data_IF_961447835820
#
_entry.id   IF_961447835820
#
_cell.length_a   1.000
_cell.length_b   1.000
_cell.length_c   1.000
_cell.angle_alpha   90.00
_cell.angle_beta   90.00
_cell.angle_gamma   90.00
#
_symmetry.space_group_name_H-M   'P 1'
#
loop_
_entity.id
_entity.type
_entity.pdbx_description
1 polymer ?
#
# COMPACT_ATOMS: atom_id res chain seq x y z
N UNK A 1 -39.90 6.48 88.31
CA UNK A 1 -38.29 7.29 87.65
C UNK A 1 -37.83 6.81 86.76
N UNK A 2 -38.62 7.16 85.92
CA UNK A 2 -38.17 6.53 84.18
C UNK A 2 -36.50 7.78 83.65
N UNK A 3 -35.86 6.81 83.38
CA UNK A 3 -34.51 6.85 82.79
C UNK A 3 -34.61 6.64 81.35
N UNK A 4 -34.60 7.95 80.75
CA UNK A 4 -34.44 7.87 79.35
C UNK A 4 -33.20 7.25 78.62
N UNK A 5 -32.80 5.99 77.87
CA UNK A 5 -31.40 6.54 77.18
C UNK A 5 -31.52 6.58 75.61
N UNK A 6 -30.78 7.69 75.76
CA UNK A 6 -30.84 8.14 73.99
C UNK A 6 -29.66 7.40 73.56
N UNK A 7 -30.50 6.56 72.07
CA UNK A 7 -29.39 5.44 71.23
C UNK A 7 -28.38 6.92 70.10
N UNK A 8 -27.57 6.91 70.11
CA UNK A 8 -26.74 7.70 69.00
C UNK A 8 -27.15 7.32 67.63
N UNK A 9 -27.44 7.63 66.97
CA UNK A 9 -27.08 6.84 65.55
C UNK A 9 -25.81 7.69 64.69
N UNK A 10 -25.32 6.68 64.56
CA UNK A 10 -23.63 6.86 64.18
C UNK A 10 -23.89 6.93 62.32
N UNK A 11 -24.34 7.76 61.29
CA UNK A 11 -24.66 7.38 60.10
C UNK A 11 -23.07 7.40 59.50
N UNK A 12 -22.80 6.12 59.15
CA UNK A 12 -21.92 5.76 58.20
C UNK A 12 -21.79 6.07 56.70
N UNK A 13 -21.47 7.48 56.16
CA UNK A 13 -21.30 7.69 54.95
C UNK A 13 -20.35 6.83 54.15
N UNK A 14 -20.67 5.74 53.62
CA UNK A 14 -20.07 4.51 52.64
C UNK A 14 -20.18 5.54 51.53
N UNK A 15 -19.08 6.23 51.37
CA UNK A 15 -18.21 6.80 50.03
C UNK A 15 -17.88 5.89 48.96
N UNK A 16 -19.03 5.67 48.10
CA UNK A 16 -18.49 4.57 47.25
C UNK A 16 -17.99 5.65 46.31
N UNK A 17 -16.52 5.41 46.37
CA UNK A 17 -15.50 5.84 45.30
C UNK A 17 -15.71 4.91 43.98
N UNK A 18 -16.76 4.75 42.97
CA UNK A 18 -16.63 4.14 41.83
C UNK A 18 -15.26 4.16 41.14
N UNK A 19 -14.84 2.78 41.05
CA UNK A 19 -13.64 2.76 40.67
C UNK A 19 -14.61 3.08 38.67
N UNK A 20 -13.28 4.06 38.13
CA UNK A 20 -13.87 4.51 36.86
C UNK A 20 -13.12 3.08 36.22
N UNK A 21 -13.69 1.61 35.81
CA UNK A 21 -13.46 0.87 35.06
C UNK A 21 -12.34 1.78 33.75
N UNK A 22 -11.46 1.53 33.46
CA UNK A 22 -10.90 1.82 32.34
C UNK A 22 -11.18 0.78 31.64
N UNK A 23 -11.93 1.70 30.52
CA UNK A 23 -12.30 0.96 29.44
C UNK A 23 -10.95 0.45 28.27
N UNK A 24 -11.41 -0.84 28.38
CA UNK A 24 -10.56 -1.97 27.16
C UNK A 24 -10.00 -1.09 26.19
N UNK A 25 -8.80 -0.94 25.56
CA UNK A 25 -8.44 0.01 24.86
C UNK A 25 -8.92 -0.63 22.83
N UNK A 26 -9.01 0.28 22.03
CA UNK A 26 -9.30 -0.04 21.01
C UNK A 26 -8.67 -0.72 20.35
N UNK A 27 -8.25 -2.03 19.91
CA UNK A 27 -7.58 -2.65 18.94
C UNK A 27 -7.73 -2.17 17.81
N UNK A 28 -6.47 -1.77 17.14
CA UNK A 28 -6.58 -1.66 15.52
C UNK A 28 -5.15 -2.44 14.97
N UNK A 29 -5.67 -3.73 14.56
CA UNK A 29 -4.56 -4.57 14.02
C UNK A 29 -4.54 -4.12 12.46
N UNK A 30 -3.59 -3.83 11.91
CA UNK A 30 -2.76 -3.09 10.53
C UNK A 30 -2.07 -4.55 10.51
N UNK A 31 -2.48 -4.75 9.23
CA UNK A 31 -1.94 -5.88 8.26
C UNK A 31 -1.32 -5.53 7.66
N UNK A 32 -0.15 -5.99 6.69
CA UNK A 32 0.35 -5.89 5.33
C UNK A 32 1.11 -7.03 4.97
N UNK A 33 1.21 -7.10 3.17
CA UNK A 33 2.00 -8.17 2.96
C UNK A 33 3.57 -7.95 2.65
N UNK A 34 4.04 -7.16 2.94
CA UNK A 34 5.80 -6.69 2.59
C UNK A 34 6.61 -6.78 3.99
N UNK A 35 7.94 -7.01 3.89
CA UNK A 35 8.67 -7.18 4.92
C UNK A 35 8.94 -5.83 5.78
N UNK A 36 8.97 -5.44 7.22
CA UNK A 36 8.82 -4.72 7.77
C UNK A 36 10.46 -3.29 7.14
N UNK A 37 11.14 -3.51 6.20
CA UNK A 37 12.15 -2.69 6.17
C UNK A 37 11.58 -2.26 5.02
N UNK A 38 10.68 -2.44 4.62
CA UNK A 38 10.03 -1.56 3.26
C UNK A 38 9.52 -0.22 3.44
N UNK A 39 9.28 0.74 2.35
CA UNK A 39 8.84 1.63 2.68
C UNK A 39 7.09 1.69 3.75
N UNK A 40 6.19 1.12 3.42
CA UNK A 40 5.00 0.34 3.14
C UNK A 40 5.76 -0.51 5.18
N UNK A 41 5.85 -1.04 5.26
CA UNK A 41 6.38 -1.74 6.68
C UNK A 41 7.28 -0.57 7.37
N UNK A 42 7.80 0.20 7.52
CA UNK A 42 8.43 0.98 8.29
C UNK A 42 7.21 2.14 8.31
N UNK A 43 6.24 2.38 7.45
CA UNK A 43 4.97 3.07 8.03
C UNK A 43 4.45 2.57 8.75
N UNK A 44 3.93 1.57 8.76
CA UNK A 44 3.30 0.37 9.83
C UNK A 44 3.91 0.93 10.98
N UNK A 45 4.94 0.99 11.37
CA UNK A 45 5.43 0.58 12.37
C UNK A 45 5.71 2.00 13.26
N UNK A 46 6.10 2.58 12.40
CA UNK A 46 6.17 4.56 12.61
C UNK A 46 4.54 4.78 13.42
N UNK A 47 3.06 4.48 12.95
CA UNK A 47 2.11 4.31 12.79
C UNK A 47 1.82 4.14 14.72
N UNK A 48 2.45 2.13 14.83
CA UNK A 48 1.93 2.00 15.63
C UNK A 48 2.89 2.66 16.90
N UNK A 49 4.18 3.21 16.64
CA UNK A 49 5.48 4.20 17.67
C UNK A 49 4.61 5.28 17.93
N UNK A 50 4.18 5.95 17.50
CA UNK A 50 3.48 7.24 17.18
C UNK A 50 2.28 6.96 18.03
N UNK A 51 1.44 6.97 17.94
CA UNK A 51 0.01 6.26 18.70
C UNK A 51 0.68 5.87 19.96
N UNK A 52 1.34 4.99 20.46
CA UNK A 52 2.05 4.69 21.53
C UNK A 52 2.33 5.52 22.14
N UNK A 53 3.01 6.93 21.56
CA UNK A 53 3.56 7.46 22.15
C UNK A 53 2.92 8.34 22.52
N UNK A 54 1.95 9.06 21.66
CA UNK A 54 0.77 10.24 21.82
C UNK A 54 -0.35 9.95 23.23
N UNK A 55 -0.02 11.10 24.31
CA UNK A 55 -0.94 10.87 25.68
C UNK A 55 -2.18 11.24 25.36
N UNK A 56 -2.69 11.58 24.52
CA UNK A 56 -4.22 11.35 24.40
C UNK A 56 -4.55 9.92 23.86
N UNK A 57 -3.94 9.00 23.08
CA UNK A 57 -4.53 7.50 22.86
C UNK A 57 -3.59 6.73 23.36
N UNK A 58 -2.23 6.81 23.90
CA UNK A 58 -1.45 5.94 24.79
C UNK A 58 -2.30 4.99 25.77
N UNK A 59 -3.14 5.20 26.31
CA UNK A 59 -4.56 4.40 27.15
C UNK A 59 -5.70 4.13 26.59
N UNK A 60 -5.95 4.40 25.55
CA UNK A 60 -7.10 4.14 24.29
C UNK A 60 -7.17 3.59 23.38
N UNK A 61 -6.14 3.60 22.86
CA UNK A 61 -5.78 3.17 21.54
C UNK A 61 -4.24 1.95 21.27
N UNK A 62 -4.79 0.72 21.06
CA UNK A 62 -3.00 -0.09 21.04
C UNK A 62 -3.22 -0.51 19.17
N UNK A 63 -2.43 -0.13 18.74
CA UNK A 63 -2.06 -0.49 17.46
C UNK A 63 -1.18 -2.06 17.54
N UNK A 64 -1.26 -3.11 16.90
CA UNK A 64 -1.17 -4.29 16.60
C UNK A 64 -0.47 -4.11 15.01
N UNK A 65 0.72 -4.36 14.49
CA UNK A 65 1.15 -4.53 13.32
C UNK A 65 1.20 -5.89 12.87
N UNK A 66 1.12 -6.54 11.49
CA UNK A 66 0.86 -7.60 10.82
C UNK A 66 1.61 -7.78 9.93
N UNK A 67 3.28 -8.25 9.67
CA UNK A 67 3.76 -7.96 8.45
C UNK A 67 4.01 -9.22 7.99
N UNK A 68 4.43 -9.04 6.90
CA UNK A 68 4.54 -10.50 5.85
C UNK A 68 3.16 -11.04 5.68
N UNK A 69 2.44 -10.92 5.48
CA UNK A 69 0.99 -11.60 5.44
C UNK A 69 0.73 -12.68 6.48
N UNK A 70 1.15 -12.07 7.42
CA UNK A 70 0.87 -12.83 8.89
C UNK A 70 -0.93 -13.52 9.37
N UNK A 71 -1.21 -11.97 9.44
CA UNK A 71 -2.55 -12.18 9.48
C UNK A 71 -3.41 -12.51 8.35
N UNK A 72 -2.95 -11.99 7.10
CA UNK A 72 -3.81 -11.61 5.68
C UNK A 72 -2.90 -11.56 4.51
N UNK A 73 -3.24 -12.26 4.01
CA UNK A 73 -2.27 -12.75 2.56
C UNK A 73 -3.33 -12.06 1.32
N UNK A 74 -2.64 -11.80 0.30
CA UNK A 74 -3.26 -10.95 -1.19
C UNK A 74 -4.14 -12.24 -1.35
N UNK A 75 -5.71 -11.18 -1.27
CA UNK A 75 -7.14 -11.94 -2.03
C UNK A 75 -7.96 -12.04 -0.62
N UNK A 76 -7.15 -11.89 0.41
CA UNK A 76 -8.09 -12.03 1.62
C UNK A 76 -8.02 -11.28 2.07
N UNK A 77 -7.28 -10.18 2.68
CA UNK A 77 -6.60 -8.98 3.01
C UNK A 77 -8.40 -8.03 3.42
N UNK A 78 -8.45 -7.84 2.11
CA UNK A 78 -9.98 -6.84 1.73
C UNK A 78 -11.35 -7.23 2.29
N UNK A 79 -11.40 -8.46 2.45
CA UNK A 79 -12.64 -9.29 2.66
C UNK A 79 -12.62 -9.47 3.78
N UNK A 80 -11.48 -9.40 4.94
CA UNK A 80 -10.83 -9.11 6.46
C UNK A 80 -11.50 -8.26 6.98
N UNK A 81 -11.24 -6.79 6.14
CA UNK A 81 -11.05 -5.20 6.44
C UNK A 81 -12.74 -5.35 6.42
N UNK A 82 -13.58 -5.86 5.56
CA UNK A 82 -15.41 -5.73 5.20
C UNK A 82 -15.73 -6.10 6.69
N UNK A 83 -15.35 -7.54 6.89
CA UNK A 83 -15.96 -8.19 7.90
C UNK A 83 -14.80 -7.74 9.41
N UNK A 84 -14.29 -6.64 9.86
CA UNK A 84 -14.56 -5.94 10.80
C UNK A 84 -13.24 -7.00 11.58
N UNK A 85 -12.29 -8.67 10.69
CA UNK A 85 -11.31 -8.86 11.35
C UNK A 85 -9.85 -7.92 11.86
N UNK A 86 -9.86 -7.73 10.79
CA UNK A 86 -8.51 -6.45 10.76
C UNK A 86 -9.60 -4.87 10.48
N UNK A 87 -8.43 -3.63 11.36
CA UNK A 87 -8.98 -2.28 11.38
C UNK A 87 -8.28 -1.79 9.99
N UNK A 88 -7.31 -1.88 9.66
CA UNK A 88 -6.44 -1.22 8.59
C UNK A 88 -5.71 -2.01 8.11
N UNK A 89 -5.58 -1.62 6.76
CA UNK A 89 -4.48 -2.40 5.68
C UNK A 89 -3.31 -1.02 5.26
N UNK A 90 -2.60 -1.32 4.20
CA UNK A 90 -2.28 -0.45 2.85
C UNK A 90 -2.18 -1.33 1.84
N UNK A 91 -2.63 -2.04 1.44
CA UNK A 91 -2.73 -2.40 0.09
C UNK A 91 -1.98 -1.59 -0.98
N UNK A 92 -1.63 -2.63 -1.98
CA UNK A 92 -1.18 -1.89 -3.65
C UNK A 92 -2.72 -1.73 -4.34
N UNK A 93 -3.07 -0.12 -4.50
CA UNK A 93 -3.08 0.40 -5.91
C UNK A 93 -4.33 -0.48 -6.86
N UNK A 94 -3.42 -1.43 -6.85
CA UNK A 94 -3.78 -2.41 -8.35
C UNK A 94 -4.99 -3.35 -8.28
N UNK A 95 -5.55 -3.23 -6.44
CA UNK A 95 -6.32 -4.27 -5.96
C UNK A 95 -7.95 -3.77 -5.79
N UNK A 96 -7.72 -2.28 -6.07
CA UNK A 96 -9.14 -1.47 -6.11
C UNK A 96 -9.89 -2.16 -7.01
N UNK A 97 -9.18 -2.30 -8.23
CA UNK A 97 -10.56 -2.75 -9.64
C UNK A 97 -12.16 -3.31 -9.12
N UNK A 98 -12.32 -3.88 -8.38
CA UNK A 98 -13.47 -4.33 -7.92
C UNK A 98 -14.18 -3.67 -7.34
N UNK A 99 -13.41 -2.78 -6.62
CA UNK A 99 -14.71 -0.90 -6.01
C UNK A 99 -14.21 -0.04 -6.02
N UNK A 100 -13.53 0.22 -7.17
CA UNK A 100 -13.47 1.73 -7.52
C UNK A 100 -12.75 1.58 -9.29
N UNK A 101 -13.26 1.67 -10.41
CA UNK A 101 -12.51 1.73 -11.35
C UNK A 101 -11.55 2.84 -11.51
N UNK A 102 -12.03 3.85 -11.28
CA UNK A 102 -10.91 5.28 -11.56
C UNK A 102 -9.21 5.11 -11.03
N UNK A 103 -9.46 3.89 -9.60
CA UNK A 103 -8.14 3.75 -9.03
C UNK A 103 -7.45 3.06 -9.94
N UNK A 104 -7.50 2.69 -11.20
CA UNK A 104 -6.72 1.79 -11.94
C UNK A 104 -6.12 2.75 -12.62
N UNK A 105 -5.92 4.36 -12.69
CA UNK A 105 -5.33 5.12 -12.84
C UNK A 105 -4.21 5.03 -12.82
N UNK A 106 -3.67 4.68 -11.67
CA UNK A 106 -2.20 4.17 -10.83
C UNK A 106 -1.72 3.20 -11.56
N UNK A 107 -2.28 2.27 -12.31
CA UNK A 107 -1.62 1.52 -13.47
C UNK A 107 -1.82 1.20 -14.35
N UNK A 108 -1.94 2.33 -15.14
CA UNK A 108 -1.82 2.95 -16.53
C UNK A 108 0.21 2.97 -16.50
N UNK A 109 0.33 2.59 -17.84
CA UNK A 109 2.12 1.94 -17.80
C UNK A 109 2.17 3.60 -18.52
N UNK A 110 3.40 4.09 -17.34
CA UNK A 110 4.19 5.42 -17.69
C UNK A 110 3.54 6.83 -18.10
N UNK A 111 2.24 6.61 -17.03
CA UNK A 111 1.38 7.72 -16.67
C UNK A 111 2.18 9.15 -15.98
N UNK A 112 2.84 8.54 -15.01
CA UNK A 112 3.41 9.36 -14.48
C UNK A 112 4.70 9.27 -14.59
N UNK A 113 5.63 10.52 -14.71
CA UNK A 113 6.92 10.80 -14.77
C UNK A 113 8.32 10.15 -13.67
N UNK A 114 7.88 10.54 -12.21
CA UNK A 114 8.41 10.02 -11.21
C UNK A 114 7.46 10.47 -9.91
N UNK A 115 8.45 9.81 -8.88
CA UNK A 115 7.18 10.11 -7.50
C UNK A 115 6.08 11.55 -7.21
N UNK A 116 7.63 12.76 -7.52
CA UNK A 116 6.72 13.67 -7.46
C UNK A 116 5.80 14.38 -8.23
N UNK A 117 5.63 13.89 -9.49
CA UNK A 117 4.10 13.83 -10.32
C UNK A 117 3.24 12.97 -9.71
N UNK A 118 3.02 12.02 -9.11
CA UNK A 118 2.29 11.16 -8.36
C UNK A 118 1.47 11.66 -7.11
N UNK A 119 2.89 12.45 -6.22
CA UNK A 119 2.39 13.86 -5.26
C UNK A 119 1.62 14.40 -6.04
N UNK A 120 1.66 15.20 -6.68
CA UNK A 120 0.94 16.66 -7.31
C UNK A 120 -0.68 15.72 -7.88
N UNK A 121 -0.48 14.92 -8.06
CA UNK A 121 -1.89 14.36 -8.67
C UNK A 121 -2.72 13.77 -6.95
N UNK A 122 -1.68 12.96 -5.99
CA UNK A 122 -2.32 12.69 -5.55
C UNK A 122 -3.37 13.74 -4.11
N UNK A 123 -2.04 14.78 -4.32
CA UNK A 123 -2.79 15.78 -3.13
C UNK A 123 -3.28 16.88 -3.55
N UNK A 124 -3.75 16.47 -5.25
CA UNK A 124 -4.95 17.14 -5.65
C UNK A 124 -5.80 17.10 -5.84
N UNK A 125 -7.10 17.58 -6.04
CA UNK A 125 -8.53 17.43 -5.50
C UNK A 125 -8.75 16.29 -6.40
N UNK A 126 -8.65 15.50 -7.28
CA UNK A 126 -9.21 14.15 -8.06
C UNK A 126 -8.40 12.99 -7.10
N UNK A 127 -6.75 13.00 -6.43
CA UNK A 127 -6.48 12.01 -5.42
C UNK A 127 -7.40 12.17 -4.65
N UNK A 128 -7.29 13.24 -4.10
CA UNK A 128 -8.29 13.20 -2.60
C UNK A 128 -9.83 12.78 -2.62
N UNK A 129 -10.25 12.95 -4.07
CA UNK A 129 -11.45 12.37 -4.21
C UNK A 129 -11.56 10.74 -4.29
N UNK A 130 -10.86 10.54 -5.01
CA UNK A 130 -10.37 8.52 -4.98
C UNK A 130 -10.26 8.27 -3.37
N UNK A 131 -9.97 8.80 -2.77
CA UNK A 131 -9.62 8.49 -0.91
C UNK A 131 -10.62 7.75 -0.43
N UNK A 132 -12.27 8.96 -0.94
CA UNK A 132 -13.58 8.68 -0.35
C UNK A 132 -14.67 7.77 -1.31
N UNK A 133 -13.80 7.22 -2.51
CA UNK A 133 -14.65 6.89 -3.80
C UNK A 133 -14.97 5.46 -3.48
N UNK A 134 -14.24 4.78 -2.46
CA UNK A 134 -15.15 3.28 -2.24
C UNK A 134 -15.87 3.02 -0.56
N UNK A 135 -16.33 4.61 -0.20
CA UNK A 135 -16.93 4.41 0.92
C UNK A 135 -18.59 4.26 0.79
N UNK A 136 -19.24 3.97 0.14
CA UNK A 136 -20.14 3.81 -0.27
C UNK A 136 -20.36 1.77 0.07
N UNK A 137 -18.72 0.75 -0.43
CA UNK A 137 -18.59 -0.10 -0.54
C UNK A 137 -18.20 -0.83 0.95
N UNK A 138 -17.92 0.31 1.59
CA UNK A 138 -17.62 0.28 3.18
C UNK A 138 -15.85 0.11 3.55
N UNK A 139 -15.37 1.27 2.45
CA UNK A 139 -13.92 1.28 2.43
C UNK A 139 -13.40 2.23 2.30
N UNK A 140 -12.84 3.38 3.79
CA UNK A 140 -12.31 4.37 3.59
C UNK A 140 -10.69 4.91 3.57
N UNK A 141 -10.27 5.32 2.54
CA UNK A 141 -9.13 5.58 2.31
C UNK A 141 -8.50 6.70 3.25
N UNK A 142 -7.51 6.55 3.76
CA UNK A 142 -7.09 7.74 4.92
C UNK A 142 -5.58 8.08 4.09
N UNK A 143 -4.95 7.68 3.69
CA UNK A 143 -3.67 8.32 2.89
C UNK A 143 -3.07 7.52 1.88
N UNK A 144 -2.38 8.10 0.93
CA UNK A 144 -1.46 7.49 0.12
C UNK A 144 -0.03 6.87 0.84
N UNK A 145 0.49 5.80 0.33
CA UNK A 145 1.71 5.82 0.84
C UNK A 145 2.99 5.14 -0.22
N UNK A 146 4.06 5.75 -0.83
CA UNK A 146 4.65 5.80 -1.96
C UNK A 146 5.66 4.61 -1.37
N UNK A 147 5.57 3.38 -2.67
CA UNK A 147 6.88 2.39 -2.37
C UNK A 147 7.61 3.30 -3.54
N UNK A 148 7.15 3.30 -5.02
CA UNK A 148 8.21 3.14 -5.77
C UNK A 148 8.34 3.17 -7.57
N UNK A 149 9.16 3.72 -8.44
CA UNK A 149 8.56 2.82 -10.03
C UNK A 149 9.25 1.43 -10.16
N UNK A 150 8.62 1.14 -10.90
CA UNK A 150 8.31 -0.67 -11.21
C UNK A 150 9.40 -0.75 -11.72
N UNK A 151 10.52 -1.99 -11.77
CA UNK A 151 11.41 -2.62 -12.61
C UNK A 151 11.16 -3.96 -13.13
N UNK A 152 11.41 -4.82 -14.20
CA UNK A 152 11.10 -5.74 -14.50
C UNK A 152 12.14 -6.98 -14.01
N UNK A 153 12.17 -8.04 -13.79
CA UNK A 153 12.92 -8.86 -13.57
C UNK A 153 12.92 -10.11 -14.38
N UNK A 154 13.49 -10.97 -15.26
CA UNK A 154 13.27 -12.34 -16.11
C UNK A 154 14.44 -12.90 -15.71
N UNK A 155 14.29 -14.66 -16.07
CA UNK A 155 15.14 -15.29 -16.24
C UNK A 155 16.21 -15.39 -17.67
N UNK A 156 15.54 -14.21 -18.63
CA UNK A 156 16.47 -14.05 -19.56
C UNK A 156 16.71 -12.27 -19.61
N UNK A 157 17.73 -12.02 -20.13
CA UNK A 157 17.62 -10.56 -20.20
C UNK A 157 16.39 -10.20 -21.74
N UNK A 158 15.65 -9.10 -20.75
CA UNK A 158 14.48 -8.53 -21.07
C UNK A 158 14.60 -7.13 -21.53
N UNK A 159 15.62 -6.10 -22.66
CA UNK A 159 15.45 -5.43 -22.86
C UNK A 159 14.76 -4.53 -23.71
N UNK A 160 14.26 -5.23 -24.65
CA UNK A 160 12.83 -4.56 -25.76
C UNK A 160 11.74 -5.35 -25.37
N UNK A 161 10.68 -4.68 -25.84
CA UNK A 161 9.11 -5.32 -25.67
C UNK A 161 8.96 -6.52 -26.74
N UNK A 162 10.31 -6.60 -27.50
CA UNK A 162 10.04 -7.85 -27.94
C UNK A 162 10.14 -9.41 -27.21
N UNK A 163 11.30 -8.83 -26.36
CA UNK A 163 11.98 -9.76 -25.52
C UNK A 163 11.42 -10.35 -24.53
N UNK A 164 10.35 -9.66 -24.18
CA UNK A 164 9.40 -10.47 -23.35
C UNK A 164 8.52 -11.12 -23.87
N UNK A 165 8.48 -11.78 -25.57
CA UNK A 165 7.59 -12.22 -25.90
C UNK A 165 7.66 -13.69 -25.81
N UNK A 166 5.95 -14.10 -25.29
CA UNK A 166 5.91 -15.47 -24.53
C UNK A 166 6.22 -15.84 -23.53
N UNK A 167 7.47 -14.66 -22.65
CA UNK A 167 7.79 -14.95 -21.43
C UNK A 167 6.07 -15.21 -20.21
N UNK A 168 6.13 -15.71 -19.12
CA UNK A 168 4.69 -16.00 -18.07
C UNK A 168 5.39 -14.79 -17.05
N UNK A 169 4.90 -13.65 -17.03
CA UNK A 169 5.02 -12.42 -15.88
C UNK A 169 4.16 -12.86 -14.96
N UNK A 170 5.05 -13.10 -13.58
CA UNK A 170 3.57 -12.18 -12.67
C UNK A 170 2.87 -10.90 -12.54
N UNK A 171 2.08 -10.58 -12.32
CA UNK A 171 1.49 -9.31 -11.86
C UNK A 171 0.22 -9.79 -10.99
N UNK A 172 -0.01 -7.88 -10.45
CA UNK A 172 -0.70 -8.53 -9.51
C UNK A 172 -1.97 -8.51 -9.11
N UNK A 173 -3.27 -7.92 -9.03
CA UNK A 173 -4.66 -8.46 -9.34
C UNK A 173 -5.20 -7.40 -9.91
N UNK A 174 -4.85 -7.13 -11.28
CA UNK A 174 -5.26 -5.90 -11.97
C UNK A 174 -5.41 -6.41 -13.62
N UNK A 175 -6.56 -5.71 -13.97
CA UNK A 175 -6.79 -6.09 -15.40
C UNK A 175 -5.90 -5.24 -16.25
N UNK A 176 -5.64 -3.95 -15.91
CA UNK A 176 -4.30 -3.11 -16.59
C UNK A 176 -3.06 -3.57 -16.54
N UNK A 177 -2.65 -4.44 -15.52
CA UNK A 177 -1.90 -4.74 -16.04
C UNK A 177 -1.51 -6.44 -16.30
N UNK A 178 -2.49 -6.83 -16.28
CA UNK A 178 -2.41 -8.06 -17.50
C UNK A 178 -2.46 -7.59 -19.05
N UNK A 179 -3.04 -6.37 -19.38
CA UNK A 179 -3.12 -6.07 -20.47
C UNK A 179 -1.82 -5.21 -20.92
N UNK A 180 -1.23 -4.70 -20.19
CA UNK A 180 0.31 -4.32 -20.46
C UNK A 180 1.29 -4.96 -20.34
N UNK A 181 1.22 -6.73 -20.12
CA UNK A 181 2.07 -7.58 -20.43
C UNK A 181 1.17 -8.42 -22.11
N UNK A 182 0.18 -8.32 -22.26
CA UNK A 182 -0.63 -8.86 -23.17
C UNK A 182 -0.02 -7.82 -24.60
N UNK A 183 0.26 -6.43 -24.52
CA UNK A 183 0.28 -5.54 -25.20
C UNK A 183 1.77 -5.69 -25.63
N UNK A 184 2.74 -6.61 -25.25
CA UNK A 184 4.03 -7.01 -25.27
C UNK A 184 4.24 -8.21 -25.67
N UNK A 185 2.99 -8.88 -25.64
CA UNK A 185 3.07 -10.04 -26.48
C UNK A 185 3.57 -11.37 -25.36
N UNK A 186 3.58 -10.99 -24.03
CA UNK A 186 3.87 -11.83 -23.02
C UNK A 186 3.05 -12.61 -22.31
N UNK A 187 2.67 -13.24 -21.19
CA UNK A 187 1.72 -14.14 -20.68
C UNK A 187 1.66 -13.93 -19.07
N UNK A 188 0.88 -12.86 -18.95
CA UNK A 188 0.71 -12.94 -17.22
C UNK A 188 -0.65 -13.52 -16.94
N UNK A 189 0.82 -13.52 -15.49
CA UNK A 189 -0.06 -14.69 -14.51
C UNK A 189 -0.13 -13.96 -12.89
N UNK A 190 -1.64 -13.92 -12.78
CA UNK A 190 -2.04 -13.20 -11.16
C UNK A 190 -1.54 -13.97 -10.07
N UNK A 191 -0.46 -13.36 -9.20
CA UNK A 191 -0.21 -14.56 -8.45
C UNK A 191 0.24 -13.66 -6.99
N UNK A 192 -0.63 -14.09 -5.93
CA UNK A 192 -0.34 -13.29 -4.21
C UNK A 192 1.38 -12.94 -4.74
N UNK A 193 1.47 -12.40 -3.75
CA UNK A 193 3.44 -11.63 -3.14
C UNK A 193 3.52 -12.57 -2.58
N UNK A 194 3.27 -13.37 -1.48
CA UNK A 194 4.11 -14.17 -0.80
C UNK A 194 4.21 -15.06 -1.77
N UNK A 195 3.40 -15.78 -3.00
CA UNK A 195 4.21 -16.77 -4.19
C UNK A 195 4.69 -16.73 -4.73
N UNK A 196 5.41 -15.14 -4.76
CA UNK A 196 6.64 -14.88 -5.86
C UNK A 196 7.96 -15.48 -6.17
N UNK A 197 8.33 -15.25 -4.96
CA UNK A 197 9.99 -15.78 -4.92
C UNK A 197 9.96 -17.80 -5.82
N UNK A 198 8.83 -18.02 -5.17
CA UNK A 198 8.76 -20.08 -5.51
C UNK A 198 8.34 -20.17 -6.43
N UNK A 199 7.30 -19.11 -7.07
CA UNK A 199 6.93 -19.38 -8.54
C UNK A 199 7.86 -18.70 -9.25
N UNK A 200 8.82 -17.93 -9.38
CA UNK A 200 10.14 -17.54 -9.98
C UNK A 200 11.32 -18.71 -10.00
N UNK A 201 11.11 -19.12 -8.87
CA UNK A 201 12.34 -20.54 -8.63
C UNK A 201 11.99 -21.95 -9.44
N UNK A 202 10.35 -21.93 -9.61
CA UNK A 202 10.20 -22.77 -9.82
C UNK A 202 9.76 -23.09 -11.19
N UNK A 203 10.38 -21.72 -12.07
CA UNK A 203 10.12 -21.42 -13.13
C UNK A 203 8.28 -21.32 -13.64
N UNK A 204 7.41 -21.42 -13.01
CA UNK A 204 6.10 -21.37 -12.76
C UNK A 204 5.68 -20.20 -13.27
N UNK A 205 6.45 -18.99 -13.06
CA UNK A 205 6.43 -17.87 -13.85
C UNK A 205 8.15 -17.38 -14.25
N UNK A 206 8.28 -16.88 -15.25
CA UNK A 206 9.79 -16.23 -15.71
C UNK A 206 10.10 -15.27 -15.26
N UNK A 207 9.49 -14.34 -15.19
CA UNK A 207 9.88 -12.68 -14.39
C UNK A 207 8.47 -12.44 -13.97
N UNK A 208 8.79 -11.05 -12.81
CA UNK A 208 7.72 -10.05 -12.58
C UNK A 208 8.22 -8.73 -12.53
N UNK A 209 7.05 -7.82 -12.36
CA UNK A 209 6.98 -6.60 -12.18
C UNK A 209 7.43 -6.06 -11.10
N UNK A 210 8.19 -5.55 -10.11
CA UNK A 210 8.50 -5.07 -8.50
C UNK A 210 9.30 -3.44 -8.55
N UNK A 211 9.73 -2.97 -7.05
CA UNK A 211 9.88 -1.42 -6.50
C UNK A 211 11.30 -2.21 -6.65
N UNK A 212 12.19 -1.88 -6.39
CA UNK A 212 13.24 -1.90 -5.71
C UNK A 212 13.40 -3.02 -4.48
N UNK A 213 12.91 -2.31 -3.41
CA UNK A 213 12.74 -2.46 -1.81
C UNK A 213 12.25 -3.66 -1.97
N UNK A 214 11.11 -3.89 -2.94
CA UNK A 214 10.25 -5.47 -2.72
C UNK A 214 11.11 -6.27 -3.13
N UNK A 215 11.87 -6.56 -4.23
CA UNK A 215 12.41 -7.35 -4.88
C UNK A 215 13.71 -7.40 -3.92
N UNK A 216 14.36 -6.71 -3.10
CA UNK A 216 15.24 -6.69 -1.72
C UNK A 216 14.71 -7.64 -0.99
N UNK A 217 13.79 -7.12 -0.56
CA UNK A 217 12.92 -7.61 0.98
C UNK A 217 12.96 -9.29 0.70
N UNK A 218 12.00 -9.33 -0.71
CA UNK A 218 11.65 -10.87 -0.65
C UNK A 218 12.97 -11.81 -1.67
N UNK A 219 14.04 -11.42 -1.61
CA UNK A 219 15.33 -11.84 -2.33
C UNK A 219 15.34 -12.53 -3.70
N UNK A 220 14.53 -11.83 -4.60
CA UNK A 220 14.24 -12.00 -5.66
C UNK A 220 15.64 -11.73 -6.88
N UNK A 221 16.63 -10.96 -6.43
CA UNK A 221 17.53 -11.21 -6.66
C UNK A 221 18.54 -12.56 -7.02
N UNK A 222 18.05 -13.75 -5.67
CA UNK A 222 18.80 -15.18 -5.46
C UNK A 222 17.82 -16.03 -6.33
N UNK A 223 17.04 -15.74 -7.40
CA UNK A 223 16.14 -16.42 -8.05
C UNK A 223 16.11 -15.96 -9.83
N UNK A 224 16.46 -14.27 -9.59
CA UNK A 224 16.35 -13.77 -10.89
C UNK A 224 17.82 -13.15 -11.18
N UNK A 225 18.07 -13.51 -12.50
CA UNK A 225 19.43 -12.87 -12.97
C UNK A 225 19.17 -11.82 -13.09
N UNK A 226 18.26 -11.47 -14.53
CA UNK A 226 18.53 -10.43 -15.07
C UNK A 226 17.34 -9.12 -14.49
N UNK A 227 17.62 -8.01 -14.26
CA UNK A 227 16.70 -6.92 -13.86
C UNK A 227 16.78 -5.66 -15.27
N UNK A 228 15.65 -5.21 -15.60
CA UNK A 228 15.55 -4.02 -16.61
C UNK A 228 14.92 -2.90 -15.61
N UNK A 229 15.68 -2.03 -16.03
CA UNK A 229 15.32 -0.89 -15.48
C UNK A 229 14.42 0.21 -16.16
N UNK A 230 13.12 -0.11 -16.25
CA UNK A 230 11.96 0.07 -17.41
C UNK A 230 11.52 1.69 -16.56
N UNK A 231 11.17 1.70 -15.15
CA UNK A 231 10.32 2.28 -14.89
C UNK A 231 8.73 3.24 -15.59
N UNK A 232 8.29 1.45 -15.95
CA UNK A 232 6.85 1.57 -16.29
C UNK A 232 6.03 1.59 -15.81
N UNK A 233 5.73 1.73 -14.67
CA UNK A 233 4.53 1.66 -13.99
C UNK A 233 4.70 2.18 -12.10
N UNK A 234 4.27 2.21 -11.31
CA UNK A 234 3.73 2.35 -9.83
C UNK A 234 3.53 1.75 -9.10
N UNK A 235 3.85 1.32 -7.89
CA UNK A 235 3.68 0.85 -6.97
C UNK A 235 3.25 1.83 -5.47
N UNK A 236 2.32 2.20 -5.54
CA UNK A 236 1.69 3.03 -4.43
C UNK A 236 0.94 1.88 -3.73
N UNK A 237 0.44 2.52 -2.51
CA UNK A 237 -0.36 2.04 -1.43
C UNK A 237 -1.18 2.79 -0.49
N UNK A 238 -3.00 2.53 -0.91
CA UNK A 238 -3.58 3.17 -0.12
C UNK A 238 -3.73 2.72 1.38
N UNK A 239 -2.98 3.43 2.52
CA UNK A 239 -3.76 3.23 3.78
C UNK A 239 -5.61 3.25 3.88
N UNK A 240 -5.81 2.20 4.47
CA UNK A 240 -7.71 2.42 4.17
C UNK A 240 -7.91 1.19 5.80
N UNK A 241 -9.40 1.55 5.96
CA UNK A 241 -9.83 1.64 6.87
C UNK A 241 -11.40 1.25 6.28
N UNK A 242 -12.08 -0.11 7.45
CA UNK A 242 -13.32 -0.20 7.38
C UNK A 242 -14.19 1.24 8.07
N UNK A 243 -14.82 1.70 6.66
CA UNK A 243 -15.49 3.13 7.44
C UNK A 243 -16.63 2.88 8.07
N UNK A 244 -17.53 1.71 8.68
CA UNK A 244 -17.75 1.94 10.10
C UNK A 244 -17.83 1.56 11.13
N UNK A 245 -16.17 1.45 10.98
CA UNK A 245 -15.41 0.73 12.40
C UNK A 245 -15.03 2.41 12.50
N UNK A 246 -14.10 3.15 11.71
CA UNK A 246 -13.41 4.30 11.23
C UNK A 246 -14.84 5.66 12.38
N UNK A 247 -15.82 5.61 11.65
CA UNK A 247 -16.86 6.56 11.74
C UNK A 247 -17.46 6.17 13.36
N UNK A 248 -17.48 5.00 13.55
CA UNK A 248 -17.73 4.44 15.07
C UNK A 248 -16.43 4.84 16.29
N UNK A 249 -16.05 5.33 15.90
CA UNK A 249 -14.75 6.16 17.19
C UNK A 249 -15.02 7.52 17.71
N UNK A 250 -14.98 7.65 18.45
CA UNK A 250 -15.10 8.97 18.94
C UNK A 250 -14.70 9.98 18.51
N UNK A 251 -14.85 10.84 18.68
CA UNK A 251 -14.42 12.09 17.58
C UNK A 251 -12.98 12.72 17.62
N UNK A 252 -12.72 12.66 18.91
CA UNK A 252 -11.43 12.85 19.37
C UNK A 252 -10.31 12.22 19.09
N UNK A 253 -10.50 10.82 19.33
CA UNK A 253 -9.44 9.65 19.05
C UNK A 253 -9.63 9.25 17.17
N UNK A 254 -10.24 9.49 16.83
CA UNK A 254 -10.05 9.60 15.18
C UNK A 254 -9.82 10.70 14.21
N UNK A 255 -9.80 12.00 15.00
CA UNK A 255 -9.19 13.02 14.95
C UNK A 255 -7.88 13.35 14.85
N UNK A 256 -7.06 12.49 16.06
CA UNK A 256 -5.85 12.55 16.60
C UNK A 256 -5.12 11.20 15.41
N UNK A 257 -6.25 10.26 15.45
CA UNK A 257 -5.35 8.81 14.62
C UNK A 257 -5.32 10.01 13.03
N UNK A 258 -6.15 10.31 12.55
CA UNK A 258 -5.87 11.28 11.32
C UNK A 258 -4.83 12.16 11.37
N UNK A 259 -4.15 12.55 12.43
CA UNK A 259 -3.22 13.70 12.36
C UNK A 259 -1.86 12.73 12.12
N UNK A 260 -1.76 11.59 13.16
CA UNK A 260 -0.56 11.09 12.86
C UNK A 260 0.19 10.47 11.65
N UNK A 261 -1.75 9.85 11.14
CA UNK A 261 -0.95 9.05 9.46
C UNK A 261 -0.58 10.01 8.79
N UNK A 262 -1.34 11.15 8.90
CA UNK A 262 -0.97 12.63 7.83
C UNK A 262 0.77 12.67 8.22
N UNK A 263 0.81 12.22 9.67
CA UNK A 263 2.82 12.95 9.68
C UNK A 263 3.57 11.94 9.26
N UNK A 264 2.81 10.49 9.78
CA UNK A 264 3.26 9.57 9.04
C UNK A 264 3.45 9.25 7.28
N UNK A 265 2.64 9.68 6.70
CA UNK A 265 2.33 9.46 5.13
C UNK A 265 3.62 10.74 5.02
N UNK A 266 3.87 11.58 5.54
CA UNK A 266 5.11 12.77 5.02
C UNK A 266 6.04 12.06 4.93
N UNK A 267 6.60 11.13 6.17
CA UNK A 267 7.81 10.33 6.13
C UNK A 267 7.78 9.59 5.41
N UNK A 268 7.20 8.87 5.22
CA UNK A 268 6.86 7.34 4.58
C UNK A 268 7.32 8.09 2.86
N UNK A 269 6.61 8.83 2.51
CA UNK A 269 6.68 9.28 1.05
C UNK A 269 7.99 9.80 0.82
N UNK A 270 8.55 10.60 1.75
CA UNK A 270 9.79 11.25 1.94
C UNK A 270 10.63 10.26 1.29
N UNK A 271 10.65 9.18 2.41
CA UNK A 271 12.00 7.96 2.44
C UNK A 271 12.12 7.19 1.50
N UNK A 272 10.80 7.36 0.48
CA UNK A 272 10.30 6.08 -0.26
C UNK A 272 11.62 5.60 -1.36
N UNK A 273 12.02 6.75 -1.80
CA UNK A 273 12.85 6.75 -2.95
C UNK A 273 14.49 5.99 -2.23
N UNK A 274 14.57 6.73 -1.05
CA UNK A 274 16.25 6.07 -0.70
C UNK A 274 16.14 5.11 -0.05
N UNK A 275 14.86 4.56 0.23
CA UNK A 275 15.13 2.57 0.33
C UNK A 275 14.91 2.31 -0.71
N UNK A 276 14.36 2.53 -1.33
CA UNK A 276 14.58 1.98 -2.67
C UNK A 276 15.91 1.86 -3.36
N UNK A 277 16.46 3.53 -3.40
CA UNK A 277 18.11 2.68 -3.93
C UNK A 277 19.22 2.40 -3.11
N UNK A 278 18.80 2.07 -1.45
CA UNK A 278 19.47 1.35 -0.88
C UNK A 278 19.28 0.21 -0.98
N UNK A 279 17.99 -0.42 -1.60
CA UNK A 279 17.76 -1.92 -1.76
C UNK A 279 18.70 -2.27 -3.07
N UNK A 280 18.52 -1.21 -4.22
CA UNK A 280 18.89 -1.11 -5.27
C UNK A 280 20.28 -1.95 -5.49
N UNK A 281 21.03 -0.88 -4.33
CA UNK A 281 22.12 -1.12 -3.88
C UNK A 281 22.84 -2.15 -3.44
N UNK A 282 22.04 -2.64 -2.20
CA UNK A 282 22.12 -4.52 -2.04
C UNK A 282 22.09 -5.51 -3.23
N UNK A 283 21.34 -5.11 -4.22
CA UNK A 283 21.29 -6.41 -4.82
C UNK A 283 22.13 -6.16 -5.53
N UNK A 284 22.71 -5.12 -6.14
CA UNK A 284 24.53 -4.73 -6.90
C UNK A 284 25.06 -5.53 -6.17
N UNK A 285 25.52 -5.33 -5.04
CA UNK A 285 26.30 -5.49 -4.30
C UNK A 285 26.38 -7.75 -3.75
N UNK A 286 25.25 -8.03 -4.08
CA UNK A 286 25.27 -9.45 -3.88
C UNK A 286 25.84 -10.12 -5.30
N UNK A 287 25.78 -9.36 -6.08
CA UNK A 287 26.29 -9.65 -7.68
C UNK A 287 25.65 -11.42 -8.34
N UNK A 288 24.27 -11.22 -7.72
CA UNK A 288 23.43 -12.25 -8.06
C UNK A 288 22.80 -11.78 -9.52
N UNK A 289 22.73 -11.15 -9.90
CA UNK A 289 21.86 -10.42 -11.05
C UNK A 289 22.74 -9.18 -11.37
N UNK A 290 22.36 -9.04 -13.12
CA UNK A 290 22.22 -7.92 -13.89
C UNK A 290 21.41 -6.96 -13.66
N UNK A 291 21.58 -5.84 -13.68
CA UNK A 291 20.76 -4.50 -13.62
C UNK A 291 21.13 -3.80 -15.05
N UNK A 292 19.94 -4.30 -15.94
CA UNK A 292 20.39 -3.47 -17.16
C UNK A 292 19.72 -1.69 -17.43
N UNK A 293 19.82 -0.46 -17.23
CA UNK A 293 19.44 0.24 -17.59
C UNK A 293 19.18 0.47 -19.03
N UNK A 294 17.76 1.07 -19.20
CA UNK A 294 17.37 1.63 -20.67
C UNK A 294 17.64 2.54 -20.99
N UNK A 295 18.12 2.72 -22.56
CA UNK A 295 18.20 4.03 -22.82
C UNK A 295 17.03 4.75 -23.09
N UNK A 296 16.91 5.97 -23.54
CA UNK A 296 16.11 6.74 -24.09
C UNK A 296 14.60 6.07 -25.29
N UNK A 297 15.48 5.86 -26.02
CA UNK A 297 14.64 5.16 -27.06
C UNK A 297 14.40 3.79 -26.40
N UNK A 298 15.16 2.87 -25.90
CA UNK A 298 14.68 1.74 -25.67
C UNK A 298 13.47 1.66 -24.76
N UNK A 299 13.25 2.74 -24.01
CA UNK A 299 12.28 3.18 -23.31
C UNK A 299 11.16 4.10 -23.79
N UNK A 300 11.25 4.57 -25.14
CA UNK A 300 10.17 4.77 -25.86
C UNK A 300 9.64 3.51 -26.92
N UNK A 301 10.26 3.12 -26.91
CA UNK A 301 9.65 1.46 -27.54
C UNK A 301 8.87 0.99 -26.45
N UNK A 302 8.87 0.84 -25.13
CA UNK A 302 8.52 0.02 -24.18
C UNK A 302 7.02 0.89 -24.20
N UNK A 303 7.30 2.18 -23.87
CA UNK A 303 5.89 3.33 -23.73
C UNK A 303 5.13 3.33 -25.25
N UNK A 304 5.30 3.09 -26.63
CA UNK A 304 4.93 3.04 -27.57
C UNK A 304 3.89 1.30 -27.36
N UNK A 305 4.88 0.37 -27.05
CA UNK A 305 3.88 -0.83 -27.19
C UNK A 305 3.26 -1.17 -26.07
N UNK A 306 3.12 -0.17 -24.99
CA UNK A 306 2.20 -0.03 -23.91
C UNK A 306 0.98 0.90 -24.11
N UNK A 307 1.22 1.90 -24.70
CA UNK A 307 0.14 2.62 -25.25
C UNK A 307 -1.30 2.25 -25.47
N UNK A 308 -1.29 1.60 -26.11
CA UNK A 308 -2.86 0.78 -26.47
C UNK A 308 -3.57 0.19 -25.49
N UNK A 309 -3.11 0.31 -24.46
CA UNK A 309 -3.72 0.29 -22.71
C UNK A 309 -4.33 1.24 -22.10
N UNK A 310 -3.90 2.23 -22.40
CA UNK A 310 -4.60 3.46 -22.12
C UNK A 310 -5.58 3.73 -22.68
N UNK A 311 -6.10 3.57 -24.31
CA UNK A 311 -7.58 3.61 -25.02
C UNK A 311 -8.46 2.50 -24.56
N UNK A 312 -7.64 1.15 -24.13
CA UNK A 312 -8.91 -0.25 -23.32
C UNK A 312 -9.16 0.45 -22.35
N UNK A 313 -8.85 1.25 -21.51
CA UNK A 313 -9.32 1.60 -20.21
C UNK A 313 -9.83 3.05 -19.38
N UNK A 314 -9.51 4.13 -20.95
CA UNK A 314 -9.76 5.47 -20.76
C UNK A 314 -11.27 5.61 -20.17
N UNK A 315 -12.12 4.81 -20.77
CA UNK A 315 -13.46 5.38 -20.54
C UNK A 315 -14.07 4.79 -19.22
N UNK A 316 -13.46 3.71 -18.69
CA UNK A 316 -13.57 3.53 -16.99
C UNK A 316 -13.20 3.96 -15.85
N UNK A 317 -11.56 4.77 -16.44
CA UNK A 317 -11.04 5.53 -15.52
C UNK A 317 -11.59 6.92 -15.51
N UNK A 318 -11.83 7.24 -16.98
CA UNK A 318 -12.20 8.84 -17.29
C UNK A 318 -11.61 9.98 -17.49
N UNK A 319 -11.79 10.16 -18.84
CA UNK A 319 -10.38 10.98 -19.36
C UNK A 319 -10.18 11.95 -19.01
N UNK A 320 -10.83 12.87 -18.18
CA UNK A 320 -10.03 14.28 -17.16
C UNK A 320 -10.02 13.79 -16.50
N UNK A 321 -9.44 12.20 -15.46
CA UNK A 321 -8.77 11.86 -14.94
C UNK A 321 -7.64 11.54 -14.78
N UNK A 322 -7.37 11.20 -16.02
CA UNK A 322 -6.13 10.51 -17.12
C UNK A 322 -5.79 11.86 -17.78
N UNK A 323 -6.11 13.10 -18.14
CA UNK A 323 -5.95 14.31 -18.04
C UNK A 323 -4.85 15.20 -17.14
N UNK A 324 -5.71 14.74 -15.59
CA UNK A 324 -5.39 15.64 -14.86
C UNK A 324 -3.83 14.72 -13.97
N UNK A 325 -3.49 13.75 -14.46
CA UNK A 325 -2.64 12.87 -13.63
C UNK A 325 -1.85 13.10 -14.64
N UNK A 326 -2.06 12.95 -16.64
CA UNK A 326 -0.89 14.06 -17.39
C UNK A 326 -0.77 15.28 -17.19
N UNK A 327 -1.41 16.21 -16.55
CA UNK A 327 -0.84 17.46 -16.27
C UNK A 327 0.13 17.19 -14.96
N UNK A 328 -0.49 16.64 -14.00
CA UNK A 328 0.94 16.66 -12.66
C UNK A 328 2.40 16.45 -12.96
N UNK A 329 2.40 15.89 -14.80
CA UNK A 329 3.83 15.39 -15.12
C UNK A 329 4.62 17.16 -15.25
N UNK A 330 4.12 17.80 -15.62
CA UNK A 330 4.34 19.77 -15.35
C UNK A 330 4.43 19.76 -14.33
N UNK A 331 5.99 20.13 -14.14
CA UNK A 331 6.21 20.89 -13.10
C UNK A 331 5.54 22.67 -13.00
N UNK A 332 5.46 22.74 -12.08
CA UNK A 332 4.68 24.12 -11.79
C UNK A 332 5.67 25.45 -11.65
#
# INVERSE_FOLDING_TARGET
MLKLTKALFCAAAVSMAGLAQAADPIVIKFAHVVADNTPKGQGALMFQKMVAADPQLKDKVKVEVFPNSSLFGDGKEMEALLLGDVQMLAPSLAKFEHYTKQIQIFDLPFLFDDLASVDRFQQGPQGKALLTSMEDKGIRGLAYWHNGLKQLSANKKVILPKDARGLKFRVQASSVLEEQFKAVRANPRKMSFAEVYQGLQTGTVNGTENTWSNYESQKVNEVQPFFTETNHGLIDYMVITNARFWNGLPEDVRGKLQQIIDEVTVEVNKQAEALNQTARQKIIDAKTSQIDPLTAEQREEWRKAMRPVWDKFSDQIGADLIKAAEASNKAS
#
